data_IF_395500869132
#
_entry.id   IF_395500869132
#
_cell.length_a   1.000
_cell.length_b   1.000
_cell.length_c   1.000
_cell.angle_alpha   90.00
_cell.angle_beta   90.00
_cell.angle_gamma   90.00
#
_symmetry.space_group_name_H-M   'P 1'
#
loop_
_entity.id
_entity.type
_entity.pdbx_description
1 polymer ?
#
# COMPACT_ATOMS: atom_id res chain seq x y z
N UNK A 1 -8.41 -19.99 24.35
CA UNK A 1 -8.71 -20.63 23.69
C UNK A 1 -7.66 -21.86 24.49
N UNK A 2 -6.63 -21.69 24.64
CA UNK A 2 -5.52 -22.40 25.63
C UNK A 2 -6.37 -23.13 27.05
N UNK A 3 -6.95 -22.02 27.39
CA UNK A 3 -7.71 -22.25 28.57
C UNK A 3 -9.10 -23.23 29.23
N UNK A 4 -9.38 -23.57 27.09
CA UNK A 4 -10.39 -24.64 27.14
C UNK A 4 -9.93 -25.90 26.50
N UNK A 5 -8.56 -26.11 26.70
CA UNK A 5 -7.82 -27.21 25.99
C UNK A 5 -7.91 -26.93 24.96
N UNK A 6 -8.16 -26.16 24.23
CA UNK A 6 -7.67 -26.35 22.50
C UNK A 6 -6.33 -25.95 21.94
N UNK A 7 -5.89 -27.08 21.42
CA UNK A 7 -4.78 -26.91 21.16
C UNK A 7 -4.64 -26.18 19.58
N UNK A 8 -3.95 -24.84 19.59
CA UNK A 8 -3.73 -23.96 18.72
C UNK A 8 -3.19 -24.61 17.55
N UNK A 9 -3.84 -24.48 16.05
CA UNK A 9 -3.31 -25.02 15.19
C UNK A 9 -2.63 -23.98 14.08
N UNK A 10 -2.66 -24.59 12.88
CA UNK A 10 -1.47 -23.82 11.73
C UNK A 10 -2.05 -22.33 11.60
N UNK A 11 -3.36 -22.19 11.35
CA UNK A 11 -4.65 -20.87 11.20
C UNK A 11 -4.22 -20.13 12.54
N UNK A 12 -4.52 -20.17 13.66
CA UNK A 12 -4.55 -19.64 15.10
C UNK A 12 -2.44 -19.44 14.86
N UNK A 13 -1.51 -19.41 14.29
CA UNK A 13 -0.43 -19.15 14.27
C UNK A 13 -0.17 -18.17 13.54
N UNK A 14 -0.55 -18.59 12.08
CA UNK A 14 -0.58 -17.47 11.48
C UNK A 14 -1.04 -16.61 11.65
N UNK A 15 -2.60 -16.44 12.15
CA UNK A 15 -3.18 -15.49 12.48
C UNK A 15 -2.48 -14.44 13.62
N UNK A 16 -1.94 -14.95 14.36
CA UNK A 16 -1.21 -14.39 15.70
C UNK A 16 0.25 -14.12 14.99
N UNK A 17 0.27 -14.39 14.05
CA UNK A 17 1.98 -13.83 12.90
C UNK A 17 2.25 -12.60 12.49
N UNK A 18 0.43 -12.69 11.49
CA UNK A 18 0.08 -11.25 11.26
C UNK A 18 -0.11 -9.85 11.94
N UNK A 19 -0.53 -10.32 12.75
CA UNK A 19 -0.94 -8.89 13.86
C UNK A 19 0.59 -8.95 15.21
N UNK A 20 1.60 -9.74 14.79
CA UNK A 20 2.86 -9.55 15.19
C UNK A 20 3.79 -8.58 13.92
N UNK A 21 3.00 -8.86 12.73
CA UNK A 21 3.63 -8.23 11.39
C UNK A 21 3.47 -6.64 11.65
N UNK A 22 1.89 -6.42 11.84
CA UNK A 22 1.26 -5.46 11.59
C UNK A 22 1.43 -4.78 12.40
N UNK A 23 2.21 -5.14 13.65
CA UNK A 23 2.34 -4.34 15.39
C UNK A 23 3.88 -4.16 15.30
N UNK A 24 4.70 -4.92 14.15
CA UNK A 24 6.15 -4.64 14.77
C UNK A 24 6.68 -5.02 15.66
N UNK A 25 6.02 -6.39 16.35
CA UNK A 25 6.16 -6.64 17.57
C UNK A 25 7.38 -7.94 17.66
N UNK A 26 8.09 -7.67 16.84
CA UNK A 26 9.54 -8.77 16.79
C UNK A 26 9.80 -9.78 18.42
N UNK A 27 9.71 -9.21 19.07
CA UNK A 27 9.92 -10.04 20.24
C UNK A 27 8.63 -10.96 20.55
N UNK A 28 7.45 -10.43 20.21
CA UNK A 28 6.22 -11.86 20.66
C UNK A 28 5.91 -12.33 19.00
N UNK A 29 6.01 -12.24 17.94
CA UNK A 29 6.92 -13.55 16.78
C UNK A 29 7.74 -13.91 17.27
N UNK A 30 9.16 -13.89 17.85
CA UNK A 30 10.07 -14.57 18.23
C UNK A 30 9.31 -15.47 19.18
N UNK A 31 8.63 -15.19 19.94
CA UNK A 31 7.99 -16.57 21.38
C UNK A 31 7.18 -17.30 20.55
N UNK A 32 6.37 -16.98 19.47
CA UNK A 32 5.41 -17.46 19.28
C UNK A 32 5.91 -18.62 17.71
N UNK A 33 6.88 -18.28 17.32
CA UNK A 33 8.09 -19.33 16.02
C UNK A 33 8.22 -20.28 17.13
N UNK A 34 9.32 -19.97 18.58
CA UNK A 34 9.50 -20.66 19.42
C UNK A 34 8.37 -21.48 19.85
N UNK A 35 6.82 -21.57 19.82
CA UNK A 35 5.74 -22.53 20.11
C UNK A 35 5.50 -22.85 19.07
N UNK A 36 5.84 -22.39 17.91
CA UNK A 36 5.32 -23.31 16.59
C UNK A 36 6.48 -24.35 16.31
N UNK A 37 7.89 -24.24 16.83
CA UNK A 37 8.90 -25.09 17.26
C UNK A 37 8.13 -26.52 17.70
N UNK A 38 7.82 -25.96 19.03
CA UNK A 38 7.47 -27.31 20.14
C UNK A 38 6.38 -27.86 19.66
N UNK A 39 5.44 -27.39 19.15
CA UNK A 39 4.08 -27.76 18.60
C UNK A 39 4.59 -28.97 16.63
N UNK A 40 5.91 -28.77 16.22
CA UNK A 40 6.01 -29.35 15.16
C UNK A 40 5.29 -28.63 14.24
N UNK A 41 5.47 -27.87 13.88
CA UNK A 41 4.44 -27.47 12.61
C UNK A 41 5.58 -26.18 12.14
N UNK A 42 6.96 -26.34 12.08
CA UNK A 42 8.27 -25.72 11.45
C UNK A 42 8.31 -26.02 9.75
N UNK A 43 7.38 -27.35 9.61
CA UNK A 43 7.59 -27.94 8.04
C UNK A 43 6.56 -27.37 7.40
N UNK A 44 5.31 -26.84 7.51
CA UNK A 44 4.04 -26.33 7.40
C UNK A 44 4.17 -25.27 6.51
N UNK A 45 3.93 -24.91 5.32
CA UNK A 45 4.53 -24.00 3.87
C UNK A 45 3.66 -23.01 4.22
N UNK A 46 2.47 -22.66 4.68
CA UNK A 46 1.77 -22.01 5.16
C UNK A 46 2.11 -21.02 6.24
N UNK A 47 2.70 -21.78 7.57
CA UNK A 47 2.93 -21.12 8.67
C UNK A 47 4.67 -20.46 8.30
N UNK A 48 5.19 -21.31 7.49
CA UNK A 48 6.63 -20.84 7.38
C UNK A 48 6.26 -19.47 6.30
N UNK A 49 5.90 -19.42 5.22
CA UNK A 49 5.37 -18.01 4.67
C UNK A 49 4.63 -16.89 5.33
N UNK A 50 4.05 -17.35 6.56
CA UNK A 50 3.67 -16.19 7.80
C UNK A 50 4.65 -15.59 8.33
N UNK A 51 5.73 -16.72 9.27
CA UNK A 51 7.01 -16.32 9.15
C UNK A 51 7.66 -15.47 8.62
N UNK A 52 7.92 -15.69 7.18
CA UNK A 52 8.68 -14.89 6.11
C UNK A 52 7.79 -13.28 6.19
N UNK A 53 6.85 -13.45 6.45
CA UNK A 53 6.29 -11.91 5.94
C UNK A 53 6.80 -10.97 7.45
N UNK A 54 6.07 -11.92 8.69
CA UNK A 54 6.37 -11.75 9.89
C UNK A 54 7.81 -10.90 10.47
N UNK A 55 8.64 -11.29 9.98
CA UNK A 55 10.14 -11.40 9.97
C UNK A 55 10.74 -10.20 9.55
N UNK A 56 9.84 -10.02 8.02
CA UNK A 56 10.16 -8.44 6.88
C UNK A 56 9.45 -8.00 7.38
N UNK A 57 8.34 -7.53 7.94
CA UNK A 57 7.93 -6.25 8.40
C UNK A 57 8.17 -6.01 9.53
N UNK A 58 8.86 -6.33 10.02
CA UNK A 58 9.52 -6.57 11.80
C UNK A 58 10.73 -5.90 11.49
N UNK A 59 11.05 -6.18 10.43
CA UNK A 59 12.38 -5.22 10.12
C UNK A 59 13.85 -6.54 10.33
N UNK A 60 13.55 -7.62 10.34
CA UNK A 60 14.36 -8.71 10.43
C UNK A 60 14.75 -8.96 9.32
N UNK A 61 15.25 -8.83 8.12
CA UNK A 61 15.48 -9.84 6.59
C UNK A 61 16.11 -10.50 6.69
N UNK A 62 17.06 -10.53 8.05
CA UNK A 62 18.13 -12.09 7.98
C UNK A 62 17.33 -13.34 8.46
N UNK A 63 16.36 -13.08 9.45
CA UNK A 63 15.26 -14.03 9.90
C UNK A 63 14.75 -14.43 8.88
N UNK A 64 13.77 -13.77 7.80
CA UNK A 64 13.07 -14.04 7.16
C UNK A 64 13.65 -14.69 6.05
N UNK A 65 14.31 -14.39 5.36
CA UNK A 65 15.35 -15.15 4.45
C UNK A 65 15.81 -16.61 5.30
N UNK A 66 16.20 -16.49 6.61
CA UNK A 66 16.49 -17.83 6.83
C UNK A 66 15.19 -18.81 6.77
N UNK A 67 14.06 -18.32 7.21
CA UNK A 67 12.50 -19.01 6.93
C UNK A 67 12.60 -19.54 5.89
N UNK A 68 12.81 -18.27 4.99
CA UNK A 68 12.21 -18.63 3.49
C UNK A 68 13.41 -19.92 2.56
N UNK A 69 14.51 -19.95 2.97
CA UNK A 69 15.68 -21.13 2.76
C UNK A 69 15.01 -22.09 3.52
N UNK A 70 14.64 -22.48 4.52
CA UNK A 70 14.06 -23.65 5.27
C UNK A 70 12.92 -24.19 4.50
N UNK A 71 11.97 -23.71 3.38
CA UNK A 71 11.20 -24.11 2.94
C UNK A 71 11.65 -25.38 2.07
N UNK A 72 10.87 -26.57 2.01
CA UNK A 72 11.53 -26.99 1.02
C UNK A 72 10.27 -27.41 -0.16
N UNK A 73 9.49 -26.63 -0.36
CA UNK A 73 8.23 -26.03 -1.33
C UNK A 73 8.29 -24.61 -1.12
N UNK A 74 8.43 -23.28 -2.65
CA UNK A 74 8.48 -22.30 -2.39
C UNK A 74 7.47 -21.90 -3.27
N UNK A 75 6.43 -21.89 -3.24
CA UNK A 75 5.18 -21.05 -3.82
C UNK A 75 4.76 -19.91 -4.01
N UNK A 76 3.78 -19.24 -4.81
CA UNK A 76 3.81 -17.62 -5.03
C UNK A 76 3.73 -17.14 -4.06
N UNK A 77 3.40 -17.60 -2.74
CA UNK A 77 2.81 -16.57 -1.33
C UNK A 77 4.38 -16.67 -0.95
N UNK A 78 4.78 -17.57 -0.68
CA UNK A 78 6.25 -17.62 -0.10
C UNK A 78 7.13 -16.60 -1.06
N UNK A 79 7.34 -16.76 -2.07
CA UNK A 79 8.21 -15.57 -2.75
C UNK A 79 7.55 -13.91 -2.82
N UNK A 80 6.40 -13.93 -2.81
CA UNK A 80 5.71 -12.72 -2.96
C UNK A 80 6.12 -12.30 -1.41
N UNK A 81 6.34 -13.12 0.08
CA UNK A 81 6.23 -12.12 1.13
C UNK A 81 7.30 -12.16 1.31
N UNK A 82 8.54 -12.75 0.58
CA UNK A 82 9.69 -12.10 0.56
C UNK A 82 10.29 -11.30 -0.29
N UNK A 83 9.65 -11.08 -1.39
CA UNK A 83 9.90 -9.92 -2.50
C UNK A 83 9.19 -8.24 -1.88
N UNK A 84 8.27 -8.61 -1.54
CA UNK A 84 7.58 -7.26 -0.63
C UNK A 84 8.03 -7.10 0.74
N UNK A 85 8.89 -8.07 1.40
CA UNK A 85 10.02 -7.91 2.62
C UNK A 85 10.89 -6.82 1.77
N UNK A 86 11.66 -7.17 0.73
CA UNK A 86 12.27 -6.50 -0.04
C UNK A 86 12.14 -5.18 -0.58
N UNK A 87 11.52 -4.64 -1.02
CA UNK A 87 10.07 -3.88 -0.98
C UNK A 87 9.98 -2.98 -0.26
N UNK A 88 9.50 -2.94 1.11
CA UNK A 88 9.47 -3.15 2.28
C UNK A 88 10.98 -1.76 2.47
N UNK A 89 11.95 -2.48 2.87
CA UNK A 89 13.09 -1.94 3.59
C UNK A 89 13.85 -1.63 1.75
N UNK A 90 13.38 -1.17 0.75
CA UNK A 90 14.18 -0.27 -0.55
C UNK A 90 15.34 -0.90 -1.22
N UNK A 91 15.36 -2.27 -0.83
CA UNK A 91 16.60 -3.45 -1.17
C UNK A 91 16.45 -3.62 -2.85
N UNK A 92 16.50 -2.62 -2.87
CA UNK A 92 15.76 -3.13 -4.69
C UNK A 92 16.75 -3.98 -5.61
N UNK A 93 17.63 -3.92 -5.61
CA UNK A 93 19.15 -4.62 -6.38
C UNK A 93 18.81 -6.26 -6.13
N UNK A 94 18.69 -6.59 -4.19
CA UNK A 94 17.93 -7.87 -3.99
C UNK A 94 16.86 -8.26 -4.23
N UNK A 95 15.58 -7.39 -4.22
CA UNK A 95 14.00 -7.69 -4.21
C UNK A 95 14.25 -8.08 -6.02
N UNK A 96 14.93 -7.37 -6.99
CA UNK A 96 14.77 -7.78 -8.41
C UNK A 96 15.50 -9.22 -8.31
N UNK A 97 16.60 -9.47 -7.99
CA UNK A 97 17.50 -10.70 -7.89
C UNK A 97 16.74 -11.79 -7.54
N UNK A 98 15.46 -11.96 -6.30
CA UNK A 98 14.88 -12.56 -5.96
C UNK A 98 13.86 -12.81 -7.23
N UNK A 99 13.04 -11.73 -7.69
CA UNK A 99 12.16 -11.59 -8.38
C UNK A 99 13.03 -12.84 -9.60
N UNK A 100 13.72 -12.19 -10.49
CA UNK A 100 14.52 -12.96 -11.07
C UNK A 100 14.82 -13.91 -11.02
N UNK A 101 15.05 -14.55 -10.36
CA UNK A 101 15.23 -15.86 -9.60
C UNK A 101 14.44 -16.56 -9.37
N UNK A 102 12.98 -16.56 -8.89
CA UNK A 102 11.88 -17.37 -8.92
C UNK A 102 11.66 -17.99 -10.41
N UNK A 103 11.54 -16.71 -11.57
CA UNK A 103 11.16 -16.99 -12.52
C UNK A 103 12.44 -17.83 -13.41
N UNK A 104 13.66 -17.67 -13.45
CA UNK A 104 14.71 -18.17 -14.36
C UNK A 104 15.48 -19.66 -13.75
N UNK A 105 15.41 -19.67 -12.14
CA UNK A 105 15.33 -20.92 -11.68
C UNK A 105 14.66 -21.58 -11.27
N UNK A 106 13.30 -21.37 -10.73
CA UNK A 106 12.61 -22.04 -10.18
C UNK A 106 11.25 -22.37 -11.61
N UNK A 107 11.57 -21.83 -12.50
CA UNK A 107 10.89 -21.37 -13.64
C UNK A 107 8.98 -21.36 -12.90
N UNK A 108 8.85 -20.85 -11.89
CA UNK A 108 7.28 -20.32 -11.36
C UNK A 108 7.44 -18.51 -12.13
N UNK A 109 5.85 -18.21 -12.30
CA UNK A 109 5.54 -17.15 -13.31
C UNK A 109 5.15 -16.45 -12.60
N UNK A 110 5.61 -14.84 -12.49
CA UNK A 110 5.10 -14.01 -11.81
C UNK A 110 3.62 -13.54 -12.09
N UNK A 111 3.03 -13.65 -10.75
CA UNK A 111 1.45 -12.74 -10.67
C UNK A 111 1.27 -11.30 -10.45
N UNK A 112 0.40 -11.04 -10.52
CA UNK A 112 -0.20 -9.71 -10.49
C UNK A 112 0.35 -9.01 -9.06
N UNK A 113 0.23 -9.59 -8.07
CA UNK A 113 0.94 -9.44 -6.58
C UNK A 113 2.55 -9.26 -6.58
N UNK A 114 3.31 -9.99 -7.20
CA UNK A 114 5.01 -10.10 -7.45
C UNK A 114 5.15 -8.68 -8.48
N UNK A 115 3.94 -8.34 -9.62
CA UNK A 115 4.64 -7.41 -9.89
C UNK A 115 4.05 -5.92 -9.23
N UNK A 116 3.26 -6.05 -8.41
CA UNK A 116 2.48 -4.81 -7.62
C UNK A 116 3.76 -4.48 -6.94
N UNK A 117 4.48 -5.47 -6.14
CA UNK A 117 5.47 -5.34 -5.06
C UNK A 117 6.81 -4.87 -6.21
N UNK A 118 6.55 -5.40 -6.95
CA UNK A 118 8.27 -4.69 -7.89
C UNK A 118 8.13 -3.49 -8.79
N UNK A 119 6.52 -2.75 -8.47
CA UNK A 119 6.51 -1.34 -9.13
C UNK A 119 6.62 -0.73 -7.53
N UNK A 120 6.23 -0.99 -6.73
CA UNK A 120 6.18 -0.38 -5.22
C UNK A 120 7.87 -0.17 -5.22
N UNK A 121 8.47 -1.07 -5.34
CA UNK A 121 9.84 -1.32 -4.97
C UNK A 121 11.09 -0.22 -6.10
N UNK A 122 10.63 -0.17 -7.07
CA UNK A 122 11.14 0.70 -8.14
C UNK A 122 10.97 1.52 -8.43
N UNK A 123 9.21 2.25 -7.86
CA UNK A 123 8.71 3.35 -7.65
C UNK A 123 9.34 4.04 -6.66
N UNK A 124 9.53 3.56 -5.47
CA UNK A 124 9.92 4.41 -4.48
C UNK A 124 11.55 4.24 -4.65
N UNK A 125 12.71 3.44 -5.36
CA UNK A 125 13.93 3.87 -4.98
C UNK A 125 14.41 4.44 -6.04
N UNK A 126 14.15 4.05 -7.37
CA UNK A 126 14.95 4.35 -9.10
C UNK A 126 13.16 5.35 -9.50
N UNK A 127 11.96 5.75 -9.05
CA UNK A 127 11.04 6.89 -9.24
C UNK A 127 9.98 6.43 -10.18
N UNK A 128 9.17 6.56 -10.68
CA UNK A 128 8.14 6.28 -11.13
C UNK A 128 8.23 6.59 -12.54
N UNK A 129 9.38 6.94 -13.15
CA UNK A 129 9.16 6.86 -14.56
C UNK A 129 9.73 5.34 -15.32
N UNK A 130 10.76 4.77 -14.08
CA UNK A 130 11.23 3.48 -14.41
C UNK A 130 10.42 2.31 -14.01
N UNK A 131 9.65 2.80 -13.18
CA UNK A 131 8.33 1.61 -12.30
C UNK A 131 7.23 1.61 -13.59
N UNK A 132 7.01 2.99 -13.87
CA UNK A 132 6.60 2.88 -15.79
C UNK A 132 6.95 1.65 -16.71
N UNK A 133 8.17 2.05 -16.79
CA UNK A 133 8.93 1.23 -17.98
C UNK A 133 8.72 -0.16 -17.42
N UNK A 134 8.83 -0.28 -16.01
CA UNK A 134 8.44 -1.70 -15.58
C UNK A 134 7.33 -2.43 -16.37
N UNK A 135 6.02 -1.78 -16.25
CA UNK A 135 4.79 -2.09 -16.35
C UNK A 135 5.08 -2.18 -17.56
N UNK A 136 5.61 -1.55 -18.77
CA UNK A 136 5.26 -1.49 -19.71
C UNK A 136 5.79 -3.07 -20.56
N UNK A 137 6.76 -4.01 -19.66
CA UNK A 137 7.11 -4.92 -19.86
C UNK A 137 6.57 -6.18 -19.42
N UNK A 138 5.73 -6.09 -18.95
CA UNK A 138 4.94 -7.19 -18.19
C UNK A 138 4.06 -7.74 -19.25
N UNK A 139 4.25 -9.03 -19.03
CA UNK A 139 3.79 -9.98 -20.00
C UNK A 139 1.99 -10.35 -19.59
N UNK A 140 1.81 -8.74 -18.38
CA UNK A 140 0.28 -9.00 -17.87
C UNK A 140 -0.30 -7.77 -17.90
N UNK A 141 -1.42 -7.52 -18.10
CA UNK A 141 -2.24 -6.28 -17.99
C UNK A 141 -2.45 -5.84 -16.41
N UNK A 142 -1.59 -4.76 -15.92
CA UNK A 142 -1.33 -3.83 -15.14
C UNK A 142 -3.05 -3.59 -14.45
N UNK A 143 -3.35 -3.85 -13.03
CA UNK A 143 -4.75 -3.98 -12.69
C UNK A 143 -4.93 -2.97 -11.71
N UNK A 144 -5.74 -2.20 -10.66
CA UNK A 144 -6.11 -1.14 -9.82
C UNK A 144 -5.06 -1.36 -8.69
N UNK A 145 -4.75 -2.44 -8.58
CA UNK A 145 -3.69 -2.35 -7.25
C UNK A 145 -2.20 -1.72 -7.78
N UNK A 146 -1.41 -2.32 -9.22
CA UNK A 146 -0.56 -1.97 -9.41
C UNK A 146 -0.74 -0.52 -9.88
N UNK A 147 -1.48 -0.03 -10.61
CA UNK A 147 -1.40 1.74 -10.65
C UNK A 147 -2.02 2.65 -9.35
N UNK A 148 -2.68 1.86 -8.62
CA UNK A 148 -2.82 2.27 -7.19
C UNK A 148 -1.48 2.69 -6.07
N UNK A 149 -1.20 1.17 -6.49
CA UNK A 149 0.83 1.32 -5.59
C UNK A 149 1.16 2.60 -6.48
N UNK A 150 1.37 2.66 -8.15
CA UNK A 150 2.44 3.81 -8.78
C UNK A 150 1.79 5.03 -7.89
N UNK A 151 0.44 4.79 -7.99
CA UNK A 151 0.64 6.43 -7.85
C UNK A 151 0.73 6.53 -6.31
N UNK A 152 0.65 6.02 -5.18
CA UNK A 152 0.79 5.87 -3.57
C UNK A 152 2.71 6.54 -3.57
N UNK A 153 3.41 5.88 -4.36
CA UNK A 153 4.49 5.74 -4.23
C UNK A 153 4.99 6.77 -5.05
N UNK A 154 4.33 7.35 -6.26
CA UNK A 154 4.32 9.16 -6.67
C UNK A 154 3.83 10.53 -5.89
N UNK A 155 3.14 10.11 -5.08
CA UNK A 155 3.11 11.14 -4.01
C UNK A 155 3.90 11.26 -2.71
N UNK A 156 4.34 9.65 -2.26
CA UNK A 156 5.74 9.90 -1.16
C UNK A 156 6.79 10.72 -1.62
N UNK A 157 6.60 10.60 -2.95
CA UNK A 157 7.93 11.47 -3.90
C UNK A 157 7.73 12.79 -3.73
N UNK A 158 7.05 13.78 -2.84
CA UNK A 158 6.21 14.79 -2.92
C UNK A 158 6.94 16.32 -3.42
N UNK A 159 8.49 16.77 -3.75
CA UNK A 159 8.87 17.13 -4.09
C UNK A 159 8.47 17.35 -5.72
N UNK A 160 7.57 18.35 -6.03
CA UNK A 160 7.35 18.60 -7.28
C UNK A 160 6.78 18.16 -8.45
N UNK A 161 6.25 16.55 -8.50
CA UNK A 161 5.92 15.93 -9.42
C UNK A 161 4.10 15.94 -9.67
N UNK A 162 3.54 16.73 -9.76
CA UNK A 162 2.17 17.10 -9.83
C UNK A 162 1.87 16.35 -11.18
N UNK A 163 2.90 16.91 -12.20
CA UNK A 163 3.00 16.18 -13.76
C UNK A 163 2.22 15.36 -14.22
N UNK A 164 3.18 14.17 -13.27
CA UNK A 164 2.83 12.96 -13.22
C UNK A 164 2.14 12.35 -12.66
N UNK A 165 1.82 12.89 -11.63
CA UNK A 165 0.22 12.42 -10.73
C UNK A 165 -0.76 12.45 -11.62
N UNK A 166 -0.55 13.95 -12.12
CA UNK A 166 -1.90 13.94 -13.45
C UNK A 166 -1.88 12.93 -14.44
N UNK A 167 -0.81 12.79 -15.04
CA UNK A 167 -0.57 11.70 -15.93
C UNK A 167 -0.65 10.47 -15.79
N UNK A 168 -0.94 9.64 -14.47
CA UNK A 168 -0.90 8.56 -13.67
C UNK A 168 -2.40 8.17 -13.72
N UNK A 169 -2.81 9.74 -13.52
CA UNK A 169 -4.66 9.74 -12.78
C UNK A 169 -5.24 9.88 -14.67
N UNK A 170 -4.85 9.96 -15.18
CA UNK A 170 -5.10 10.10 -16.65
C UNK A 170 -5.02 8.46 -17.38
N UNK A 171 -3.75 7.45 -17.20
CA UNK A 171 -3.64 6.71 -17.61
C UNK A 171 -4.29 5.41 -16.56
N UNK A 172 -4.95 5.65 -15.54
CA UNK A 172 -5.82 4.98 -14.52
C UNK A 172 -7.35 4.83 -15.50
N UNK A 173 -7.51 6.20 -15.47
CA UNK A 173 -8.89 6.43 -16.38
C UNK A 173 -9.05 5.19 -17.51
N UNK A 174 -7.85 5.60 -18.52
CA UNK A 174 -7.89 4.66 -19.54
C UNK A 174 -7.17 3.29 -19.75
N UNK A 175 -6.78 3.00 -18.60
CA UNK A 175 -7.18 1.63 -18.49
C UNK A 175 -8.49 0.99 -18.06
N UNK A 176 -9.48 1.66 -17.51
CA UNK A 176 -10.61 0.54 -17.83
C UNK A 176 -11.21 1.57 -15.91
N UNK A 177 -10.42 2.04 -15.33
CA UNK A 177 -10.53 2.26 -13.77
C UNK A 177 -11.53 3.07 -13.57
N UNK A 178 -12.55 2.82 -12.88
CA UNK A 178 -13.67 3.75 -12.36
C UNK A 178 -13.12 4.01 -10.75
N UNK A 179 -12.33 5.60 -10.45
CA UNK A 179 -12.68 5.73 -9.45
C UNK A 179 -13.82 6.00 -8.63
N UNK A 180 -14.75 5.18 -7.45
CA UNK A 180 -15.32 5.96 -6.97
C UNK A 180 -14.85 7.22 -6.63
N UNK A 181 -15.80 8.73 -6.88
CA UNK A 181 -15.00 9.44 -6.07
C UNK A 181 -15.18 9.44 -4.52
N UNK A 182 -14.61 10.26 -3.98
CA UNK A 182 -14.94 10.77 -2.48
C UNK A 182 -16.03 11.19 -2.39
N UNK A 183 -17.04 10.65 -1.32
CA UNK A 183 -18.36 11.15 -1.00
C UNK A 183 -18.52 11.08 0.14
N UNK A 184 -18.89 12.04 0.38
CA UNK A 184 -19.39 12.63 2.02
C UNK A 184 -20.46 12.98 2.15
N UNK A 185 -21.67 12.74 2.68
CA UNK A 185 -23.23 12.74 3.08
C UNK A 185 -23.56 13.79 4.37
N UNK A 186 -24.69 14.43 4.19
CA UNK A 186 -25.38 15.54 4.96
C UNK A 186 -26.68 14.85 5.09
N UNK A 187 -27.41 14.64 6.45
CA UNK A 187 -28.69 14.75 6.43
C UNK A 187 -29.22 15.88 6.98
N UNK A 188 -30.30 16.87 6.71
CA UNK A 188 -31.03 17.67 6.57
C UNK A 188 -32.28 17.41 6.21
N UNK A 189 -33.14 17.66 7.32
CA UNK A 189 -34.44 17.68 7.67
C UNK A 189 -34.89 16.32 7.18
N UNK A 190 -34.22 15.09 7.58
CA UNK A 190 -34.83 14.20 7.09
C UNK A 190 -34.42 13.62 5.59
N UNK A 191 -34.39 14.32 4.88
CA UNK A 191 -33.01 14.02 3.58
C UNK A 191 -31.41 14.41 3.69
N UNK A 192 -31.30 12.54 2.73
CA UNK A 192 -29.56 12.37 2.48
C UNK A 192 -29.35 13.33 1.91
N UNK A 193 -27.96 14.35 1.64
CA UNK A 193 -27.58 15.06 0.44
C UNK A 193 -26.37 14.72 0.65
N UNK A 194 -25.91 13.78 -0.38
CA UNK A 194 -24.49 13.41 -1.05
C UNK A 194 -23.68 14.25 -1.59
N UNK A 195 -22.53 14.31 -0.91
CA UNK A 195 -21.71 15.41 -2.15
C UNK A 195 -20.46 14.57 -2.73
N UNK A 196 -20.88 14.24 -4.20
CA UNK A 196 -19.33 13.67 -4.63
C UNK A 196 -17.87 14.68 -5.21
N UNK A 197 -16.99 14.79 -4.71
CA UNK A 197 -15.85 14.97 -5.27
C UNK A 197 -15.44 15.40 -6.67
N UNK A 198 -15.92 16.69 -7.06
CA UNK A 198 -16.46 17.32 -8.22
C UNK A 198 -17.65 17.36 -8.44
N UNK A 199 -18.56 17.02 -7.57
CA UNK A 199 -20.03 17.28 -7.88
C UNK A 199 -20.49 18.80 -8.10
N UNK A 200 -21.00 19.62 -9.31
CA UNK A 200 -21.67 20.12 -9.58
C UNK A 200 -23.82 20.21 -9.50
N UNK A 201 -24.04 19.37 -8.93
CA UNK A 201 -25.57 18.76 -8.89
C UNK A 201 -26.14 19.85 -7.79
N UNK A 202 -25.73 20.59 -7.38
CA UNK A 202 -26.79 21.91 -6.73
C UNK A 202 -27.00 22.88 -7.39
N UNK A 203 -28.28 22.93 -7.64
CA UNK A 203 -28.44 24.00 -8.63
C UNK A 203 -27.78 25.94 -8.24
N UNK A 204 -27.56 25.70 -7.75
CA UNK A 204 -26.60 27.05 -7.18
C UNK A 204 -25.46 26.87 -6.82
N UNK A 205 -24.46 25.66 -7.38
CA UNK A 205 -23.26 25.28 -7.42
C UNK A 205 -22.41 26.42 -7.74
N UNK A 206 -22.73 27.13 -8.99
CA UNK A 206 -22.05 28.34 -9.73
C UNK A 206 -21.68 29.52 -8.74
N UNK A 207 -22.79 29.44 -7.85
CA UNK A 207 -22.55 30.88 -6.75
C UNK A 207 -22.06 30.29 -5.19
N UNK A 208 -22.07 28.91 -4.78
CA UNK A 208 -21.19 28.17 -3.91
C UNK A 208 -19.85 28.52 -4.36
N UNK A 209 -19.73 28.00 -5.40
CA UNK A 209 -18.34 28.38 -5.87
C UNK A 209 -17.27 29.53 -6.14
N UNK A 210 -18.43 30.34 -6.55
CA UNK A 210 -17.89 32.03 -6.36
C UNK A 210 -18.07 32.51 -5.41
N UNK A 211 -18.61 32.38 -4.42
CA UNK A 211 -18.68 32.76 -2.81
C UNK A 211 -17.34 32.13 -2.11
N UNK A 212 -17.05 30.87 -2.61
CA UNK A 212 -16.00 30.19 -2.08
C UNK A 212 -14.49 30.95 -2.75
N UNK A 213 -14.05 31.25 -3.43
CA UNK A 213 -13.54 31.75 -4.35
C UNK A 213 -12.77 33.18 -3.99
N UNK A 214 -14.39 33.82 -3.38
CA UNK A 214 -13.61 35.18 -2.95
C UNK A 214 -13.61 34.96 -1.75
N UNK A 215 -14.29 34.11 -0.56
CA UNK A 215 -13.44 34.27 0.74
C UNK A 215 -12.20 33.48 0.84
N UNK A 216 -11.61 32.52 -0.46
CA UNK A 216 -10.34 32.45 -0.44
C UNK A 216 -9.40 33.26 -0.63
N UNK A 217 -9.78 34.01 -1.83
CA UNK A 217 -8.89 35.41 -1.84
C UNK A 217 -8.81 36.27 -0.37
N UNK A 218 -10.03 36.19 0.11
CA UNK A 218 -9.72 37.57 1.16
C UNK A 218 -9.20 36.89 2.45
N UNK A 219 -9.17 35.42 2.65
CA UNK A 219 -8.17 34.68 3.84
C UNK A 219 -6.66 34.84 2.80
N UNK A 220 -6.58 34.87 1.78
CA UNK A 220 -5.17 34.78 1.05
C UNK A 220 -4.85 36.49 1.74
N UNK A 221 -5.97 37.51 1.32
CA UNK A 221 -5.34 38.94 1.42
C UNK A 221 -4.64 39.53 3.07
N UNK A 222 -5.69 38.54 4.27
CA UNK A 222 -5.53 38.88 5.27
C UNK A 222 -4.10 37.96 5.97
N UNK A 223 -3.32 37.46 4.79
CA UNK A 223 -2.50 36.14 5.64
C UNK A 223 -3.06 35.21 6.77
N UNK A 224 -4.06 34.58 6.38
CA UNK A 224 -4.95 33.28 7.51
C UNK A 224 -3.91 32.63 7.48
N UNK A 225 -3.33 32.44 8.99
CA UNK A 225 -2.93 30.81 9.11
C UNK A 225 -4.18 29.97 9.71
N UNK A 226 -4.01 28.86 8.86
CA UNK A 226 -5.21 28.01 9.76
C UNK A 226 -4.58 27.34 11.02
N UNK A 227 -5.98 27.37 11.99
CA UNK A 227 -5.30 26.92 12.90
C UNK A 227 -5.15 25.24 13.03
N UNK A 228 -3.98 24.49 12.99
CA UNK A 228 -3.75 23.01 12.52
C UNK A 228 -3.54 22.32 14.54
N UNK A 229 -3.90 23.09 15.08
CA UNK A 229 -3.19 22.19 16.57
C UNK A 229 -4.28 21.13 16.61
N UNK A 230 -5.23 20.93 15.92
CA UNK A 230 -6.33 19.82 16.28
C UNK A 230 -6.23 18.89 14.92
N UNK A 231 -5.38 19.11 13.72
CA UNK A 231 -6.05 18.55 12.59
C UNK A 231 -5.01 17.34 12.64
N UNK A 232 -4.97 16.00 12.47
CA UNK A 232 -4.62 14.70 12.11
C UNK A 232 -3.65 15.18 11.59
N UNK A 233 -1.81 14.41 11.91
CA UNK A 233 -0.88 15.33 11.33
C UNK A 233 -1.20 15.02 9.60
N UNK A 234 -1.91 13.96 8.96
CA UNK A 234 -2.00 13.94 7.81
C UNK A 234 -2.50 14.85 7.47
N UNK A 235 -4.10 15.72 7.73
CA UNK A 235 -4.14 17.05 7.20
C UNK A 235 -2.92 18.16 7.19
N UNK A 236 -1.88 18.01 8.17
CA UNK A 236 -1.28 19.15 8.22
C UNK A 236 -0.54 19.40 6.87
N UNK A 237 -0.09 17.96 6.64
CA UNK A 237 1.34 17.92 5.37
C UNK A 237 0.78 19.14 4.07
N UNK A 238 -0.65 18.63 3.86
CA UNK A 238 -1.40 19.24 2.87
C UNK A 238 -1.13 20.80 2.53
N UNK A 239 0.35 21.07 1.79
CA UNK A 239 -0.34 23.02 1.50
C UNK A 239 -1.46 22.81 1.22
N UNK A 240 -2.11 24.12 1.87
CA UNK A 240 -3.83 24.63 1.34
C UNK A 240 -3.76 24.76 -0.36
N UNK A 241 -4.65 23.50 -1.49
CA UNK A 241 -5.07 23.20 -2.19
C UNK A 241 -5.90 24.54 -3.07
N UNK A 242 -4.89 25.73 -3.48
CA UNK A 242 -5.44 27.05 -3.77
C UNK A 242 -5.86 25.87 -5.30
N UNK A 243 -6.91 25.64 -5.18
CA UNK A 243 -7.16 25.05 -6.77
C UNK A 243 -7.19 26.03 -7.90
N UNK A 244 -5.88 25.85 -8.37
CA UNK A 244 -5.57 26.34 -9.70
C UNK A 244 -6.11 25.84 -10.69
N UNK A 245 -7.58 26.71 -11.20
CA UNK A 245 -8.12 26.04 -12.27
C UNK A 245 -7.23 26.47 -13.91
N UNK A 246 -7.11 25.61 -14.26
CA UNK A 246 -6.64 25.98 -15.49
C UNK A 246 -7.28 24.43 -16.69
#
# INVERSE_FOLDING_TARGET
>A
MINLGLKPDNFTFATILDACANLATIELGRQIHAQIIKEKLQKDVFILSSLVDMYAKCGNMQDSLLMFNKMALRDHVSWNALICGYSLHGLVDVGEQYFNTMTDHYKLQPQLEHYSCMVDLIGRTRGVHEALEFISKMPLEADDVIWRTLLSTCKIQEVGRWTDVSKLRKMMRQSGLKKEPGCSWIEVKNEMHAFLVGDKAHPRSEEIYARLDELIGEMKWIEYQPDVDFLPLDFVEQEPIWISNG
#
